data_IF_418474678615
#
_entry.id   IF_418474678615
#
_cell.length_a   1.000
_cell.length_b   1.000
_cell.length_c   1.000
_cell.angle_alpha   90.00
_cell.angle_beta   90.00
_cell.angle_gamma   90.00
#
_symmetry.space_group_name_H-M   'P 1'
#
loop_
_entity.id
_entity.type
_entity.pdbx_description
1 polymer ?
#
# COMPACT_ATOMS: atom_id res chain seq x y z
N UNK A 1 18.51 -21.14 1.21
CA UNK A 1 18.61 -19.18 1.22
C UNK A 1 18.18 -18.70 -0.11
N UNK A 2 19.63 -19.26 -1.13
CA UNK A 2 18.91 -18.21 -2.54
C UNK A 2 17.31 -18.64 -2.88
N UNK A 3 17.14 -20.36 -2.83
CA UNK A 3 15.66 -20.47 -3.27
C UNK A 3 14.55 -20.17 -2.42
N UNK A 4 14.82 -20.37 -0.94
CA UNK A 4 13.30 -20.59 -0.19
C UNK A 4 13.23 -19.11 0.82
N UNK A 5 14.88 -18.26 0.80
CA UNK A 5 14.63 -17.10 0.69
C UNK A 5 14.48 -16.03 0.10
N UNK A 6 15.34 -15.56 -1.07
CA UNK A 6 15.37 -14.51 -1.92
C UNK A 6 14.10 -14.51 -3.46
N UNK A 7 14.55 -16.24 -4.02
CA UNK A 7 13.87 -16.34 -5.07
C UNK A 7 12.32 -16.62 -4.83
N UNK A 8 11.53 -16.60 -3.21
CA UNK A 8 10.52 -17.07 -2.55
C UNK A 8 9.52 -15.48 -2.79
N UNK A 9 10.07 -14.42 -2.40
CA UNK A 9 10.27 -13.66 -1.75
C UNK A 9 10.23 -12.69 -3.05
N UNK A 10 10.99 -12.34 -3.91
CA UNK A 10 10.65 -12.21 -5.29
C UNK A 10 9.77 -11.96 -6.16
N UNK A 11 9.22 -13.71 -6.57
CA UNK A 11 8.63 -14.46 -6.95
C UNK A 11 7.32 -13.68 -6.69
N UNK A 12 6.84 -13.89 -5.18
CA UNK A 12 5.51 -13.80 -4.72
C UNK A 12 5.38 -11.71 -5.06
N UNK A 13 6.20 -10.88 -4.61
CA UNK A 13 5.91 -9.56 -5.49
C UNK A 13 5.56 -9.44 -6.67
N UNK A 14 6.89 -9.82 -7.07
CA UNK A 14 6.37 -9.76 -9.56
C UNK A 14 4.92 -10.26 -9.11
N UNK A 15 4.27 -11.63 -8.61
CA UNK A 15 3.50 -12.21 -8.61
C UNK A 15 2.47 -11.18 -8.58
N UNK A 16 2.24 -10.54 -7.12
CA UNK A 16 1.19 -9.82 -6.78
C UNK A 16 1.24 -8.46 -7.32
N UNK A 17 2.15 -7.91 -7.53
CA UNK A 17 2.40 -6.19 -8.29
C UNK A 17 2.04 -6.19 -9.57
N UNK A 18 2.33 -7.10 -10.14
CA UNK A 18 2.80 -6.84 -11.53
C UNK A 18 1.37 -6.62 -12.32
N UNK A 19 0.27 -7.75 -12.08
CA UNK A 19 -0.69 -7.37 -13.05
C UNK A 19 -1.96 -6.34 -12.44
N UNK A 20 -1.89 -5.79 -11.38
CA UNK A 20 -2.50 -4.72 -10.96
C UNK A 20 -1.69 -3.29 -11.49
N UNK A 21 -0.37 -3.58 -11.50
CA UNK A 21 0.29 -2.47 -12.05
C UNK A 21 0.30 -2.15 -13.99
N UNK A 22 0.17 -3.45 -14.35
CA UNK A 22 0.13 -3.14 -15.30
C UNK A 22 -1.38 -2.84 -16.23
N UNK A 23 -1.99 -3.10 -15.22
CA UNK A 23 -3.53 -2.92 -16.23
C UNK A 23 -3.95 -1.08 -15.40
N UNK A 24 -3.60 -0.88 -13.86
CA UNK A 24 -3.40 0.89 -13.89
C UNK A 24 -2.48 1.82 -13.86
N UNK A 25 -1.37 1.22 -14.57
CA UNK A 25 -0.51 2.68 -14.97
C UNK A 25 -1.06 2.71 -16.48
N UNK A 26 -1.35 1.84 -17.49
CA UNK A 26 -2.16 2.30 -18.64
C UNK A 26 -3.14 3.20 -18.97
N UNK A 27 -4.19 2.50 -17.45
CA UNK A 27 -5.38 3.19 -17.55
C UNK A 27 -5.39 4.87 -17.09
N UNK A 28 -4.75 5.20 -16.01
CA UNK A 28 -4.23 6.22 -14.92
C UNK A 28 -3.58 7.04 -16.19
N UNK A 29 -2.83 6.73 -17.07
CA UNK A 29 -2.03 7.53 -18.00
C UNK A 29 -2.95 7.76 -19.03
N UNK A 30 -4.06 7.03 -19.47
CA UNK A 30 -4.92 7.47 -20.67
C UNK A 30 -6.01 8.21 -20.39
N UNK A 31 -6.41 8.76 -18.86
CA UNK A 31 -7.13 9.48 -18.13
C UNK A 31 -6.77 10.76 -18.35
N UNK A 32 -5.42 10.97 -17.78
CA UNK A 32 -4.23 12.11 -17.56
C UNK A 32 -4.31 12.54 -18.93
N UNK A 33 -3.32 11.84 -20.33
CA UNK A 33 -3.87 12.36 -21.67
C UNK A 33 -5.10 12.80 -22.37
N UNK A 34 -6.12 12.47 -21.66
CA UNK A 34 -7.45 12.73 -21.82
C UNK A 34 -7.98 13.88 -21.33
N UNK A 35 -6.89 15.04 -20.48
CA UNK A 35 -7.36 15.69 -19.36
C UNK A 35 -8.19 15.45 -18.58
N UNK A 36 -8.72 14.45 -18.48
CA UNK A 36 -9.73 14.07 -17.04
C UNK A 36 -9.28 14.11 -15.59
N UNK A 37 -8.22 13.73 -15.62
CA UNK A 37 -7.47 14.27 -14.23
C UNK A 37 -7.31 15.75 -13.45
N UNK A 38 -6.94 16.61 -14.48
CA UNK A 38 -7.30 17.81 -14.11
C UNK A 38 -8.58 18.57 -13.76
N UNK A 39 -9.23 18.32 -14.77
CA UNK A 39 -10.62 18.52 -14.70
C UNK A 39 -11.15 18.12 -12.80
N UNK A 40 -10.89 17.14 -12.77
CA UNK A 40 -11.38 16.37 -11.58
C UNK A 40 -10.90 17.55 -10.52
N UNK A 41 -9.10 17.41 -9.98
CA UNK A 41 -8.53 18.54 -9.21
C UNK A 41 -9.39 19.81 -9.51
N UNK A 42 -9.82 20.02 -10.54
CA UNK A 42 -10.23 21.63 -10.47
C UNK A 42 -11.44 21.59 -9.86
N UNK A 43 -12.53 20.80 -9.91
CA UNK A 43 -13.60 20.62 -9.19
C UNK A 43 -13.49 20.02 -8.00
N UNK A 44 -12.78 19.55 -7.18
CA UNK A 44 -12.48 18.83 -5.91
C UNK A 44 -11.34 20.23 -5.29
N UNK A 45 -10.99 21.26 -5.74
CA UNK A 45 -10.00 22.11 -5.68
C UNK A 45 -10.70 23.02 -4.05
N UNK A 46 -11.72 23.43 -4.44
CA UNK A 46 -13.07 23.87 -3.35
C UNK A 46 -12.84 23.09 -2.05
N UNK A 47 -13.17 21.37 -1.79
CA UNK A 47 -12.96 20.64 -1.08
C UNK A 47 -11.59 20.43 -0.21
N UNK A 48 -11.13 20.48 -0.60
CA UNK A 48 -9.45 20.43 -0.04
C UNK A 48 -8.83 21.91 0.13
N UNK A 49 -9.28 23.00 -0.45
CA UNK A 49 -9.28 24.41 0.13
C UNK A 49 -9.30 24.54 1.43
N UNK A 50 -10.49 23.72 2.26
CA UNK A 50 -11.38 23.76 3.05
C UNK A 50 -10.63 23.17 3.66
N UNK A 51 -10.29 21.93 3.52
CA UNK A 51 -8.90 21.28 4.27
C UNK A 51 -8.08 21.67 4.79
N UNK A 52 -7.59 22.84 4.37
CA UNK A 52 -6.01 23.96 4.01
C UNK A 52 -4.60 22.39 2.88
N UNK A 53 -5.59 22.14 2.04
CA UNK A 53 -4.57 21.78 1.36
C UNK A 53 -5.00 22.23 -0.31
N UNK A 54 -3.67 21.07 -1.00
CA UNK A 54 -4.19 22.08 -2.72
C UNK A 54 -5.20 21.12 -3.45
N UNK A 55 -6.03 22.01 -4.44
CA UNK A 55 -7.04 20.71 -5.19
C UNK A 55 -5.71 19.51 -5.88
N UNK A 56 -4.62 20.32 -6.58
CA UNK A 56 -3.74 19.05 -7.03
C UNK A 56 -3.07 18.09 -6.31
N UNK A 57 -3.65 17.99 -4.79
CA UNK A 57 -4.08 16.85 -4.21
C UNK A 57 -4.81 15.65 -4.07
N UNK A 58 -6.00 15.86 -4.76
CA UNK A 58 -6.93 15.04 -5.03
C UNK A 58 -6.27 13.88 -6.30
N UNK A 59 -4.80 14.53 -7.61
CA UNK A 59 -4.92 14.04 -8.62
C UNK A 59 -3.54 12.86 -7.77
N UNK A 60 -2.85 13.30 -6.70
CA UNK A 60 -1.91 12.64 -6.05
C UNK A 60 -2.49 11.58 -5.38
N UNK A 61 -3.58 11.54 -4.13
CA UNK A 61 -4.85 10.90 -3.61
C UNK A 61 -5.19 9.83 -4.90
N UNK A 62 -5.29 10.27 -5.82
CA UNK A 62 -6.18 9.01 -7.08
C UNK A 62 -5.13 8.65 -7.22
N UNK A 63 -3.63 8.50 -7.67
CA UNK A 63 -2.52 8.26 -7.73
C UNK A 63 -2.23 6.92 -6.12
N UNK A 64 -2.44 7.59 -5.41
CA UNK A 64 -2.49 6.73 -3.92
C UNK A 64 -3.19 5.72 -3.97
N UNK A 65 -4.44 5.38 -4.25
CA UNK A 65 -5.21 4.43 -3.79
C UNK A 65 -4.86 3.19 -5.26
N UNK A 66 -4.15 3.74 -5.99
CA UNK A 66 -3.06 2.60 -7.16
C UNK A 66 -1.75 2.02 -6.77
N UNK A 67 -1.10 3.00 -5.99
CA UNK A 67 0.53 2.95 -5.26
C UNK A 67 0.80 4.23 -4.88
N UNK A 68 0.57 3.83 -3.47
CA UNK A 68 1.35 5.06 -2.28
C UNK A 68 2.35 6.18 -2.95
N UNK A 69 3.63 4.81 -3.51
CA UNK A 69 4.67 5.45 -3.84
C UNK A 69 4.68 6.01 -4.89
N UNK A 70 4.03 6.07 -5.95
CA UNK A 70 3.28 6.58 -7.26
C UNK A 70 2.80 8.22 -7.30
N UNK A 71 1.51 7.83 -5.90
CA UNK A 71 0.87 9.21 -5.39
C UNK A 71 2.01 10.28 -4.55
N UNK A 72 2.99 9.65 -4.09
CA UNK A 72 4.10 10.20 -3.20
C UNK A 72 4.78 11.29 -4.34
N UNK A 73 5.51 9.95 -5.42
CA UNK A 73 6.07 11.19 -6.49
C UNK A 73 5.61 11.75 -7.54
N UNK A 74 3.58 11.73 -7.52
CA UNK A 74 3.09 12.65 -8.13
C UNK A 74 3.21 13.61 -7.08
N UNK A 75 3.21 14.20 -6.11
CA UNK A 75 3.54 14.94 -5.23
C UNK A 75 3.90 16.73 -5.72
N UNK A 76 4.88 15.95 -6.15
CA UNK A 76 6.03 16.81 -7.29
C UNK A 76 5.08 17.76 -8.28
N UNK A 77 3.79 17.68 -8.87
CA UNK A 77 3.28 18.72 -9.07
C UNK A 77 2.69 19.73 -8.79
N UNK A 78 2.70 19.49 -7.19
CA UNK A 78 2.53 20.80 -6.31
C UNK A 78 4.06 21.47 -6.15
N UNK A 79 3.53 23.10 -6.11
CA UNK A 79 4.19 24.56 -6.27
C UNK A 79 4.90 24.05 -5.13
N UNK A 80 4.22 24.50 -3.87
CA UNK A 80 4.26 24.91 -2.79
C UNK A 80 5.12 23.64 -1.83
N UNK A 81 5.69 23.55 -1.24
CA UNK A 81 6.95 22.69 -0.30
C UNK A 81 5.97 22.40 0.81
N UNK A 82 5.27 23.31 1.49
CA UNK A 82 4.27 23.19 2.53
C UNK A 82 3.32 22.22 2.16
N UNK A 83 2.22 22.29 0.98
CA UNK A 83 1.17 21.45 0.74
C UNK A 83 1.72 20.54 0.48
N UNK A 84 2.86 20.58 -0.29
CA UNK A 84 3.42 18.99 -1.20
C UNK A 84 4.10 18.15 0.24
N UNK A 85 4.61 18.67 1.15
CA UNK A 85 4.62 18.10 2.56
C UNK A 85 3.30 17.30 3.10
N UNK A 86 2.35 17.73 3.44
CA UNK A 86 0.66 17.64 3.38
C UNK A 86 0.36 16.79 2.49
N UNK A 87 0.29 16.84 1.02
CA UNK A 87 0.29 15.54 0.51
C UNK A 87 1.13 14.93 0.87
N UNK A 88 2.25 14.53 0.90
CA UNK A 88 2.96 13.43 1.18
C UNK A 88 2.67 13.00 2.19
N UNK A 89 2.39 12.92 3.38
CA UNK A 89 1.85 12.61 4.74
C UNK A 89 0.24 12.28 4.81
N UNK A 90 -0.05 13.18 4.37
CA UNK A 90 -1.91 12.21 4.09
C UNK A 90 -1.29 11.21 2.85
N UNK A 91 -0.69 11.07 2.25
CA UNK A 91 -1.39 10.13 1.14
C UNK A 91 -1.09 8.53 1.65
N UNK A 92 -0.15 8.60 2.19
CA UNK A 92 -0.30 7.68 3.30
C UNK A 92 -1.31 6.63 4.06
N UNK A 93 -2.93 7.40 4.15
CA UNK A 93 -4.25 7.55 4.44
C UNK A 93 -4.85 6.59 2.93
N UNK A 94 -4.40 7.16 2.10
CA UNK A 94 -5.22 6.42 0.82
C UNK A 94 -4.68 4.69 0.74
N UNK A 95 -5.89 3.97 0.61
CA UNK A 95 -5.53 2.61 0.29
C UNK A 95 -5.12 2.22 -1.15
N UNK A 96 -3.46 1.50 -0.83
CA UNK A 96 -2.96 1.00 -2.26
C UNK A 96 -3.63 0.21 -2.75
N UNK A 97 -3.70 -0.40 -3.67
CA UNK A 97 -3.54 -1.94 -4.45
C UNK A 97 -3.34 -2.74 -3.18
N UNK A 98 -1.95 -2.98 -3.07
CA UNK A 98 -0.97 -3.86 -2.30
C UNK A 98 -2.29 -4.09 -1.17
N UNK A 99 -2.67 -3.41 -0.14
CA UNK A 99 -3.39 -2.86 0.93
C UNK A 99 -4.63 -3.69 1.31
N UNK A 100 -5.20 -3.84 -0.65
CA UNK A 100 -6.80 -3.98 -0.55
C UNK A 100 -6.78 -6.02 -0.52
N UNK A 101 -6.26 -6.64 -0.69
CA UNK A 101 -6.26 -7.88 -0.37
C UNK A 101 -5.80 -8.38 1.06
N UNK A 102 -5.55 -7.73 1.81
CA UNK A 102 -5.39 -8.00 3.30
C UNK A 102 -6.71 -7.50 4.08
N UNK A 103 -6.59 -6.25 3.44
CA UNK A 103 -8.39 -5.99 3.95
C UNK A 103 -9.33 -6.90 3.64
N UNK A 104 -9.77 -6.96 2.63
CA UNK A 104 -10.31 -8.36 2.34
C UNK A 104 -10.56 -9.70 3.11
N UNK A 105 -9.15 -10.16 2.76
CA UNK A 105 -8.73 -11.37 3.71
C UNK A 105 -9.24 -11.16 5.01
N UNK A 106 -8.80 -9.72 5.71
CA UNK A 106 -9.27 -9.90 7.06
C UNK A 106 -10.72 -9.68 7.58
N UNK A 107 -11.42 -8.83 6.71
CA UNK A 107 -12.71 -8.42 6.66
C UNK A 107 -13.69 -9.57 6.76
N UNK A 108 -13.20 -10.36 5.87
CA UNK A 108 -13.58 -11.93 4.66
C UNK A 108 -13.73 -12.95 6.25
N UNK A 109 -12.38 -13.52 6.82
CA UNK A 109 -12.20 -13.79 8.43
C UNK A 109 -12.50 -13.82 9.32
N UNK A 110 -12.64 -11.94 10.00
CA UNK A 110 -13.30 -11.66 11.20
C UNK A 110 -14.51 -11.42 11.15
N UNK A 111 -15.54 -11.00 10.02
CA UNK A 111 -16.58 -10.88 9.96
C UNK A 111 -17.28 -12.15 9.60
N UNK A 112 -16.93 -12.57 8.67
CA UNK A 112 -17.50 -13.95 8.28
C UNK A 112 -17.43 -15.00 9.40
N UNK A 113 -16.65 -15.04 10.46
CA UNK A 113 -16.38 -15.71 11.64
C UNK A 113 -17.60 -15.11 12.62
N UNK A 114 -18.35 -13.69 13.01
CA UNK A 114 -19.34 -13.53 13.68
C UNK A 114 -20.50 -13.53 13.21
N UNK A 115 -20.66 -13.12 11.58
CA UNK A 115 -21.74 -12.76 10.65
C UNK A 115 -22.21 -14.06 10.22
N UNK A 116 -23.88 -14.35 10.07
CA UNK A 116 -24.73 -15.67 9.46
C UNK A 116 -24.26 -15.64 8.05
N UNK A 117 -23.79 -16.47 7.81
CA UNK A 117 -23.22 -16.79 6.18
C UNK A 117 -24.15 -16.53 4.91
N UNK A 118 -25.54 -16.24 5.20
CA UNK A 118 -26.15 -15.60 4.31
C UNK A 118 -25.24 -13.89 4.15
N UNK A 119 -25.78 -13.32 4.87
CA UNK A 119 -24.92 -11.96 4.98
C UNK A 119 -23.66 -11.57 5.04
N UNK A 120 -22.76 -12.41 5.30
CA UNK A 120 -21.00 -12.34 5.63
C UNK A 120 -20.79 -11.73 4.64
N UNK A 121 -20.98 -12.43 3.15
CA UNK A 121 -19.89 -11.80 2.23
C UNK A 121 -20.70 -10.34 2.03
N UNK A 122 -21.42 -9.39 2.06
CA UNK A 122 -22.13 -8.24 1.74
C UNK A 122 -21.53 -7.64 3.50
N UNK A 123 -21.27 -8.11 4.43
CA UNK A 123 -20.85 -7.31 5.69
C UNK A 123 -19.66 -6.86 5.53
N UNK A 124 -18.67 -8.20 5.12
CA UNK A 124 -17.51 -7.81 4.75
C UNK A 124 -17.28 -6.10 3.21
N UNK A 125 -17.89 -6.57 2.45
CA UNK A 125 -17.85 -5.69 1.56
C UNK A 125 -17.97 -4.33 2.27
N UNK A 126 -19.02 -3.81 3.09
CA UNK A 126 -19.71 -3.05 3.63
C UNK A 126 -18.36 -2.39 4.68
N UNK A 127 -17.23 -2.82 5.36
CA UNK A 127 -16.50 -3.01 6.48
C UNK A 127 -15.40 -2.59 5.33
N UNK A 128 -14.94 -3.07 4.62
CA UNK A 128 -13.95 -2.52 3.28
C UNK A 128 -14.26 -1.17 2.85
N UNK A 129 -15.65 -1.26 2.43
CA UNK A 129 -15.85 0.22 1.95
C UNK A 129 -16.08 1.27 3.28
N UNK A 130 -16.11 0.46 4.13
CA UNK A 130 -15.85 1.88 5.92
C UNK A 130 -14.95 2.10 5.94
N UNK A 131 -13.68 1.29 5.76
CA UNK A 131 -12.31 1.62 6.07
C UNK A 131 -11.84 2.71 4.85
N UNK A 132 -12.53 2.14 3.61
CA UNK A 132 -11.93 3.47 2.59
C UNK A 132 -12.13 4.51 2.51
N UNK A 133 -13.31 4.71 3.37
CA UNK A 133 -13.99 5.90 3.12
C UNK A 133 -13.52 6.79 4.74
N UNK A 134 -13.13 5.79 5.41
CA UNK A 134 -12.78 6.66 6.75
C UNK A 134 -11.18 6.98 6.83
N UNK A 135 -10.19 6.21 5.78
CA UNK A 135 -9.28 6.50 5.25
C UNK A 135 -8.94 8.25 5.00
N UNK A 136 -10.18 8.28 3.93
CA UNK A 136 -10.51 9.48 2.92
C UNK A 136 -10.71 10.64 4.35
N UNK A 137 -11.46 9.85 5.37
CA UNK A 137 -12.01 11.09 5.87
C UNK A 137 -10.76 11.46 6.96
N UNK A 138 -9.78 10.62 7.38
CA UNK A 138 -8.23 10.91 8.07
C UNK A 138 -8.09 11.78 7.01
N UNK A 139 -7.51 11.55 5.82
CA UNK A 139 -6.60 12.12 4.81
C UNK A 139 -6.97 13.70 4.87
N UNK A 140 -8.67 13.93 5.11
CA UNK A 140 -9.06 15.03 5.17
C UNK A 140 -8.63 16.31 7.11
N UNK A 141 -9.35 15.42 7.58
CA UNK A 141 -8.97 15.37 9.47
C UNK A 141 -7.23 15.75 9.37
N UNK A 142 -6.58 14.74 8.88
CA UNK A 142 -5.07 14.89 9.11
C UNK A 142 -4.57 16.41 8.36
N UNK A 143 -4.68 16.76 7.06
CA UNK A 143 -4.78 17.34 6.21
C UNK A 143 -4.76 18.94 7.08
N UNK A 144 -6.32 19.24 7.70
CA UNK A 144 -6.73 20.47 8.39
C UNK A 144 -5.79 20.62 9.38
N UNK A 145 -5.60 19.47 10.24
CA UNK A 145 -4.78 19.47 11.39
C UNK A 145 -3.21 20.33 11.44
N UNK A 146 -2.76 19.69 9.92
CA UNK A 146 -1.35 19.94 9.92
C UNK A 146 -1.08 21.40 9.78
N UNK A 147 -2.41 22.02 8.48
CA UNK A 147 -2.42 23.59 8.27
C UNK A 147 -2.24 24.62 9.07
N UNK A 148 -3.09 23.40 10.44
CA UNK A 148 -3.35 24.77 11.40
C UNK A 148 -2.36 24.56 12.54
N UNK A 149 -1.85 23.49 12.41
CA UNK A 149 -0.71 23.51 13.66
C UNK A 149 0.50 23.39 13.39
N UNK A 150 1.05 22.42 12.79
CA UNK A 150 2.91 22.53 12.34
C UNK A 150 3.03 23.26 11.15
N UNK A 151 2.03 23.09 10.07
CA UNK A 151 2.78 23.91 8.51
C UNK A 151 1.71 24.83 8.49
N UNK A 152 1.63 26.15 9.62
CA UNK A 152 1.01 27.07 9.13
C UNK A 152 1.27 27.77 7.77
N UNK A 153 0.37 28.55 7.15
CA UNK A 153 0.32 29.73 6.02
C UNK A 153 -0.53 29.54 5.29
N UNK A 154 -0.79 30.40 4.03
CA UNK A 154 -1.37 30.52 2.88
C UNK A 154 -1.81 29.64 1.87
N UNK A 155 -2.90 29.08 1.35
CA UNK A 155 -2.97 27.95 0.40
C UNK A 155 -2.58 28.83 -0.58
N UNK A 156 -1.88 28.04 -1.65
CA UNK A 156 -1.43 28.42 -2.64
C UNK A 156 -2.71 28.88 -3.86
N UNK A 157 -2.73 30.03 -4.51
CA UNK A 157 -3.81 29.96 -5.68
C UNK A 157 -3.60 29.16 -6.65
N UNK A 158 -4.73 27.78 -7.15
CA UNK A 158 -4.74 27.16 -8.29
C UNK A 158 -4.96 27.83 -9.26
N UNK A 159 -3.54 28.55 -10.09
CA UNK A 159 -4.11 28.63 -11.81
C UNK A 159 -3.77 27.31 -12.32
N UNK A 160 -4.80 26.53 -12.65
CA UNK A 160 -4.80 25.59 -13.89
C UNK A 160 -5.24 26.03 -14.73
N UNK A 161 -4.33 26.25 -15.91
CA UNK A 161 -3.89 25.91 -17.41
C UNK A 161 -4.71 24.69 -17.61
N UNK A 162 -6.09 24.46 -18.40
CA UNK A 162 -6.75 23.31 -18.50
C UNK A 162 -6.05 22.81 -19.68
N UNK A 163 -4.93 21.43 -19.81
CA UNK A 163 -4.76 21.31 -20.97
C UNK A 163 -5.76 20.68 -22.14
N UNK A 164 -5.59 21.72 -23.44
CA UNK A 164 -6.27 21.50 -24.67
C UNK A 164 -6.46 19.54 -24.57
N UNK A 165 -7.55 19.52 -25.23
CA UNK A 165 -8.22 18.03 -25.43
C UNK A 165 -7.25 17.44 -26.85
N UNK A 166 -6.53 16.38 -26.00
CA UNK A 166 -5.14 15.85 -27.28
C UNK A 166 -6.33 14.44 -27.47
N UNK A 167 -6.01 13.93 -28.98
CA UNK A 167 -6.81 12.50 -29.14
C UNK A 167 -5.32 11.72 -28.56
N UNK A 168 -5.33 10.73 -27.91
CA UNK A 168 -4.87 9.78 -27.09
C UNK A 168 -4.44 8.97 -28.13
N UNK A 169 -3.00 9.05 -28.10
CA UNK A 169 -2.07 7.74 -28.44
C UNK A 169 -2.38 6.62 -28.14
N UNK A 170 -3.47 5.69 -28.10
CA UNK A 170 -3.61 4.90 -27.34
C UNK A 170 -2.34 3.91 -27.13
N UNK A 171 -1.76 3.41 -28.49
CA UNK A 171 -0.52 2.14 -28.38
C UNK A 171 0.52 3.10 -27.69
N UNK A 172 1.08 4.51 -28.15
CA UNK A 172 2.14 4.63 -27.63
C UNK A 172 2.01 4.84 -25.80
N UNK A 173 0.80 5.08 -25.49
CA UNK A 173 0.48 5.61 -24.01
C UNK A 173 0.85 4.64 -23.59
N UNK A 174 -0.09 2.97 -23.96
CA UNK A 174 0.20 1.74 -23.04
C UNK A 174 1.49 1.05 -23.15
N UNK A 175 2.25 1.13 -24.81
CA UNK A 175 3.38 1.05 -24.59
C UNK A 175 4.48 1.07 -23.12
N UNK A 176 4.88 2.94 -23.56
CA UNK A 176 5.43 3.89 -22.94
C UNK A 176 5.56 3.44 -21.06
N UNK A 177 4.19 3.28 -20.91
CA UNK A 177 3.46 3.21 -19.65
C UNK A 177 3.73 2.03 -18.59
N UNK A 178 3.56 1.02 -19.85
CA UNK A 178 4.09 -0.61 -19.39
C UNK A 178 5.50 -0.51 -18.94
N UNK A 179 6.52 0.00 -20.15
CA UNK A 179 8.14 -0.24 -20.17
C UNK A 179 8.72 0.92 -18.85
N UNK A 180 8.02 2.37 -19.20
CA UNK A 180 9.03 3.27 -18.37
C UNK A 180 7.98 3.54 -17.15
N UNK A 181 7.00 2.92 -16.29
CA UNK A 181 6.27 3.56 -15.02
C UNK A 181 6.57 1.82 -14.65
N UNK A 182 5.83 0.74 -15.30
CA UNK A 182 5.97 -0.68 -14.86
C UNK A 182 6.68 -1.21 -14.39
N UNK A 183 7.94 -1.33 -15.05
CA UNK A 183 9.12 -1.76 -15.26
C UNK A 183 10.13 -1.43 -14.22
N UNK A 184 10.27 -0.02 -14.00
CA UNK A 184 11.00 0.76 -13.26
C UNK A 184 10.60 0.81 -12.04
N UNK A 185 9.27 0.53 -11.44
CA UNK A 185 8.61 0.60 -10.76
C UNK A 185 9.31 -0.83 -9.93
N UNK A 186 8.83 -1.98 -10.72
CA UNK A 186 8.77 -3.29 -10.46
C UNK A 186 10.33 -3.61 -10.30
N UNK A 187 11.51 -2.85 -10.78
CA UNK A 187 12.71 -2.95 -10.59
C UNK A 187 13.14 -2.83 -9.09
N UNK A 188 12.20 -1.79 -9.00
CA UNK A 188 12.37 -0.79 -7.57
C UNK A 188 11.91 -1.90 -6.51
N UNK A 189 10.83 -2.52 -6.86
CA UNK A 189 10.36 -3.43 -5.67
C UNK A 189 10.93 -4.72 -5.27
N UNK A 190 11.68 -5.34 -6.22
CA UNK A 190 12.06 -6.20 -6.47
C UNK A 190 13.57 -6.06 -5.86
N UNK A 191 14.59 -5.15 -6.11
CA UNK A 191 15.86 -4.53 -5.22
C UNK A 191 15.58 -4.52 -3.81
N UNK A 192 14.29 -4.36 -3.40
CA UNK A 192 13.83 -4.24 -2.02
C UNK A 192 13.59 -5.09 -1.36
N UNK A 193 12.84 -5.81 -1.84
CA UNK A 193 12.45 -7.15 -1.95
C UNK A 193 12.84 -8.78 -1.36
N UNK A 194 14.48 -8.70 -2.45
CA UNK A 194 15.34 -9.43 -2.49
C UNK A 194 15.99 -9.50 -1.19
N UNK A 195 16.95 -7.85 -0.80
CA UNK A 195 17.42 -8.64 0.52
C UNK A 195 16.47 -8.30 1.77
N UNK A 196 14.98 -8.16 1.61
CA UNK A 196 13.99 -8.18 2.75
C UNK A 196 13.50 -9.81 2.73
N UNK A 197 13.42 -10.56 1.91
CA UNK A 197 13.55 -12.18 1.99
C UNK A 197 14.25 -12.37 2.25
N UNK A 198 15.98 -12.15 1.96
CA UNK A 198 16.72 -12.99 3.02
C UNK A 198 17.14 -12.46 4.17
N UNK A 199 16.34 -11.55 4.37
CA UNK A 199 16.78 -10.90 6.29
C UNK A 199 15.77 -12.35 7.14
N UNK A 200 14.40 -12.18 6.45
CA UNK A 200 13.81 -13.06 7.27
C UNK A 200 13.81 -14.52 6.99
N UNK A 201 14.75 -15.38 5.94
CA UNK A 201 15.11 -16.79 5.91
C UNK A 201 15.91 -16.48 6.91
N UNK A 202 17.04 -15.49 6.81
CA UNK A 202 18.47 -15.57 7.88
C UNK A 202 17.83 -15.49 9.53
N UNK A 203 16.65 -14.70 9.71
CA UNK A 203 16.02 -14.39 11.20
C UNK A 203 15.09 -15.72 11.36
N UNK A 204 14.50 -16.60 10.79
CA UNK A 204 13.68 -17.68 10.38
C UNK A 204 15.12 -19.35 10.97
N UNK A 205 15.96 -19.09 10.23
CA UNK A 205 16.86 -20.32 10.51
C UNK A 205 18.31 -19.83 11.00
N UNK A 206 18.55 -19.13 11.71
CA UNK A 206 19.78 -19.22 12.21
C UNK A 206 18.92 -19.25 14.22
N UNK A 207 19.46 -20.59 14.53
CA UNK A 207 18.95 -20.82 15.76
C UNK A 207 20.53 -20.47 16.62
N UNK A 208 20.01 -19.67 18.22
CA UNK A 208 20.66 -19.57 19.14
C UNK A 208 20.08 -20.52 20.69
N UNK A 209 21.11 -21.02 20.31
CA UNK A 209 20.30 -22.40 21.66
C UNK A 209 19.65 -23.27 20.78
N UNK A 210 18.09 -23.31 21.38
CA UNK A 210 17.28 -23.95 21.00
C UNK A 210 16.07 -23.39 20.40
N UNK A 211 16.51 -21.94 20.15
CA UNK A 211 15.24 -20.91 19.41
C UNK A 211 15.55 -20.63 18.26
N UNK A 212 14.99 -20.55 17.24
CA UNK A 212 15.25 -19.70 16.59
C UNK A 212 15.30 -18.09 16.76
N UNK A 213 16.24 -16.91 15.85
CA UNK A 213 16.11 -15.95 16.47
C UNK A 213 14.96 -14.88 16.29
N UNK A 214 13.68 -15.59 15.23
CA UNK A 214 12.56 -15.14 14.98
C UNK A 214 11.63 -15.50 16.41
N UNK A 215 11.83 -16.29 16.87
CA UNK A 215 11.27 -16.98 17.82
C UNK A 215 11.47 -16.20 19.42
N UNK A 216 13.09 -15.95 19.48
CA UNK A 216 13.46 -15.05 20.16
C UNK A 216 12.73 -13.21 20.06
N UNK A 217 12.81 -13.12 19.04
CA UNK A 217 12.49 -11.28 18.81
C UNK A 217 10.99 -11.58 18.73
N UNK A 218 10.18 -12.35 18.48
CA UNK A 218 8.80 -12.33 18.75
C UNK A 218 8.47 -12.28 20.23
N UNK A 219 9.10 -13.35 20.91
CA UNK A 219 9.00 -13.15 22.49
C UNK A 219 9.17 -11.47 23.01
N UNK A 220 9.95 -10.82 22.54
CA UNK A 220 10.77 -9.50 23.41
C UNK A 220 9.76 -8.69 22.64
N UNK A 221 8.80 -8.73 21.12
CA UNK A 221 8.18 -8.05 20.93
C UNK A 221 6.53 -8.33 21.44
N UNK A 222 6.54 -9.46 22.18
CA UNK A 222 4.91 -9.55 22.30
C UNK A 222 4.48 -8.55 23.68
N UNK A 223 5.55 -8.16 24.77
CA UNK A 223 4.99 -7.52 25.60
C UNK A 223 4.63 -6.13 25.07
N UNK A 224 5.65 -5.47 23.86
CA UNK A 224 5.28 -4.24 23.27
C UNK A 224 3.67 -4.57 22.21
N UNK A 225 3.78 -5.60 21.63
CA UNK A 225 2.67 -6.16 20.90
C UNK A 225 1.35 -5.98 21.36
N UNK A 226 1.31 -6.71 22.55
CA UNK A 226 0.13 -6.49 23.28
C UNK A 226 -0.75 -5.38 23.98
N UNK A 227 0.35 -4.00 24.04
CA UNK A 227 -0.35 -2.75 24.42
C UNK A 227 -0.42 -1.94 23.07
N UNK A 228 -0.25 -2.55 22.08
CA UNK A 228 -0.67 -1.84 20.41
C UNK A 228 -1.98 -3.19 20.49
N UNK A 229 -2.58 -3.93 20.97
CA UNK A 229 -3.18 -4.42 20.61
C UNK A 229 -3.28 -5.70 19.68
N UNK A 230 -1.68 -5.89 19.28
CA UNK A 230 -1.36 -7.00 18.21
C UNK A 230 -0.21 -8.20 18.91
N UNK A 231 -0.15 -9.10 18.39
CA UNK A 231 0.66 -10.38 18.85
C UNK A 231 2.30 -9.93 18.09
N UNK A 232 3.22 -10.47 18.37
CA UNK A 232 4.61 -10.20 18.27
C UNK A 232 4.88 -10.51 17.12
N UNK A 233 4.09 -11.81 16.44
CA UNK A 233 4.34 -12.37 15.33
C UNK A 233 3.88 -11.13 14.28
N UNK A 234 2.99 -10.69 14.13
CA UNK A 234 2.25 -9.28 13.57
C UNK A 234 2.93 -8.09 13.45
N UNK A 235 3.69 -7.95 14.85
CA UNK A 235 4.38 -6.88 15.02
C UNK A 235 5.62 -7.32 14.04
N UNK A 236 6.14 -8.05 14.28
CA UNK A 236 7.86 -8.71 13.37
C UNK A 236 7.64 -8.90 12.15
N UNK A 237 6.10 -9.05 11.73
CA UNK A 237 5.62 -9.05 9.98
C UNK A 237 5.64 -7.77 9.28
N UNK A 238 4.89 -6.81 10.39
CA UNK A 238 5.03 -5.54 10.07
C UNK A 238 5.96 -4.58 9.42
N UNK A 239 7.20 -4.69 10.91
CA UNK A 239 8.79 -4.60 10.75
C UNK A 239 9.43 -4.96 9.51
N UNK A 240 9.61 -5.86 8.92
CA UNK A 240 9.90 -6.71 7.87
C UNK A 240 9.22 -6.39 6.52
N UNK A 241 7.99 -6.01 6.43
CA UNK A 241 7.10 -5.33 5.51
C UNK A 241 7.31 -3.99 5.14
N UNK A 242 7.69 -3.56 5.79
CA UNK A 242 8.29 -1.83 6.03
C UNK A 242 8.54 -1.39 4.37
N UNK A 243 9.71 -2.30 3.84
CA UNK A 243 9.91 -2.11 2.17
C UNK A 243 8.43 -2.46 1.19
N UNK A 244 8.23 -3.32 1.82
CA UNK A 244 6.46 -3.77 0.58
C UNK A 244 5.67 -4.28 1.43
N UNK A 245 4.46 -3.52 1.57
CA UNK A 245 3.23 -4.38 1.96
C UNK A 245 2.75 -5.51 1.75
N UNK A 246 3.12 -5.69 0.28
CA UNK A 246 2.47 -6.99 -0.39
C UNK A 246 3.11 -8.70 0.60
N UNK A 247 4.35 -8.17 1.17
CA UNK A 247 5.04 -9.19 1.99
C UNK A 247 4.33 -9.87 3.52
N UNK A 248 3.54 -8.86 3.79
CA UNK A 248 2.91 -8.57 5.36
C UNK A 248 2.09 -10.21 5.34
N UNK A 249 0.93 -10.73 4.55
CA UNK A 249 0.59 -12.00 4.45
C UNK A 249 1.23 -13.24 4.70
N UNK A 250 2.28 -13.23 3.42
CA UNK A 250 3.12 -14.37 3.46
C UNK A 250 4.35 -14.25 4.75
N UNK A 251 4.25 -13.31 5.39
CA UNK A 251 5.35 -13.30 6.81
C UNK A 251 4.55 -13.91 7.69
N UNK A 252 3.69 -13.38 7.68
CA UNK A 252 2.72 -13.57 9.03
C UNK A 252 2.57 -15.28 9.34
N UNK A 253 2.20 -16.05 7.61
CA UNK A 253 2.12 -17.03 7.84
C UNK A 253 2.80 -17.96 8.13
N UNK A 254 4.49 -17.33 7.65
CA UNK A 254 5.55 -18.43 7.74
C UNK A 254 6.31 -17.95 8.88
N UNK A 255 5.97 -17.32 10.00
CA UNK A 255 6.04 -16.79 11.38
C UNK A 255 5.38 -18.02 11.70
N UNK A 256 4.12 -17.60 11.37
CA UNK A 256 3.28 -17.96 12.54
C UNK A 256 2.93 -20.30 12.73
N UNK A 257 3.97 -20.57 11.27
CA UNK A 257 4.21 -21.46 10.80
C UNK A 257 5.00 -22.07 11.89
N UNK A 258 6.32 -21.22 12.15
CA UNK A 258 7.33 -21.80 12.69
C UNK A 258 7.31 -21.55 14.06
N UNK A 259 6.33 -20.65 14.64
CA UNK A 259 6.08 -20.63 16.38
C UNK A 259 5.00 -22.01 16.50
N UNK A 260 4.10 -22.24 16.01
CA UNK A 260 3.15 -23.00 16.58
C UNK A 260 3.26 -24.53 16.01
N UNK A 261 4.92 -24.50 14.80
CA UNK A 261 4.96 -25.96 14.78
C UNK A 261 4.03 -26.93 13.80
N UNK A 262 2.98 -26.14 13.53
CA UNK A 262 2.04 -26.86 12.41
C UNK A 262 2.45 -26.95 11.06
N UNK A 263 2.88 -27.99 10.99
CA UNK A 263 3.47 -28.03 9.52
C UNK A 263 1.80 -28.57 8.76
N UNK A 264 1.33 -27.77 8.09
CA UNK A 264 0.88 -27.50 7.36
C UNK A 264 1.62 -27.55 6.31
N UNK A 265 1.52 -29.01 5.21
CA UNK A 265 2.54 -29.15 3.96
C UNK A 265 3.89 -28.38 3.72
N UNK A 266 5.09 -28.49 4.25
CA UNK A 266 6.66 -28.17 4.38
C UNK A 266 6.77 -28.34 2.77
N UNK A 267 6.48 -27.08 2.12
CA UNK A 267 6.98 -26.93 0.60
C UNK A 267 6.43 -25.24 0.51
N UNK A 268 6.48 -24.34 -0.68
CA UNK A 268 6.37 -23.51 -1.23
C UNK A 268 4.87 -23.63 -1.78
N UNK A 269 3.90 -24.83 -1.47
CA UNK A 269 2.56 -25.32 -1.61
C UNK A 269 1.49 -24.78 -1.29
N UNK A 270 2.13 -24.55 0.21
CA UNK A 270 1.34 -23.18 0.78
C UNK A 270 0.52 -22.06 0.63
N UNK A 271 2.36 -21.87 -0.01
CA UNK A 271 1.68 -20.42 -0.38
C UNK A 271 0.69 -20.43 -1.60
N UNK A 272 0.95 -21.11 -2.42
CA UNK A 272 -0.09 -21.04 -4.03
C UNK A 272 -1.50 -22.28 -3.63
N UNK A 273 -1.75 -22.45 -2.29
CA UNK A 273 -3.24 -23.52 -2.13
C UNK A 273 -3.84 -22.60 -1.04
N UNK A 274 -3.62 -21.33 -1.43
CA UNK A 274 -4.80 -20.29 -0.48
C UNK A 274 -4.76 -19.32 -1.47
#
# INVERSE_FOLDING_TARGET
FLIDGVYLAVAWVIAVMLPPMAIFFPMFTLLEDFGYLPRVAFNLDNLFKRSGAHGKQALTMSMGFGCNAAGVVATRIIDSPRERLIAIITNNFSLCNGRWPTQILIATIFIGAVVPAAVSSLAALLAVIGIAVLGMAFMFAVSWALSKTVLKGEVSTFNLELPPYRPPRFWKTIYTSLIDRTLIVLWRAVVFAAPAGAVIWLISNIFIGNESIAAWTIDSLDGFGFLLGLNGVILLAYIVAIPANEIVIPTILMLTVLVTGISGGSGAGVMFEL
#
